data_IF_614844000260
#
_entry.id   IF_614844000260
#
_cell.length_a   1.000
_cell.length_b   1.000
_cell.length_c   1.000
_cell.angle_alpha   90.00
_cell.angle_beta   90.00
_cell.angle_gamma   90.00
#
_symmetry.space_group_name_H-M   'P 1'
#
loop_
_entity.id
_entity.type
_entity.pdbx_description
1 polymer ?
#
# COMPACT_ATOMS: atom_id res chain seq x y z
N UNK A 1 -16.35 -17.45 36.81
CA UNK A 1 -15.17 -17.96 36.18
C UNK A 1 -16.12 -17.68 34.64
N UNK A 2 -15.47 -17.06 33.74
CA UNK A 2 -15.75 -17.10 32.64
C UNK A 2 -15.66 -18.43 31.65
N UNK A 3 -17.04 -19.28 31.46
CA UNK A 3 -16.23 -20.78 30.80
C UNK A 3 -15.41 -20.68 29.98
N UNK A 4 -14.90 -21.64 29.30
CA UNK A 4 -13.88 -21.78 28.24
C UNK A 4 -14.77 -21.19 27.06
N UNK A 5 -15.66 -21.61 26.71
CA UNK A 5 -16.60 -21.35 25.64
C UNK A 5 -17.11 -19.61 25.50
N UNK A 6 -16.79 -19.00 26.57
CA UNK A 6 -17.43 -17.65 26.83
C UNK A 6 -16.26 -16.69 25.96
N UNK A 7 -14.73 -17.68 26.08
CA UNK A 7 -13.37 -16.89 25.77
C UNK A 7 -13.27 -16.70 24.35
N UNK A 8 -13.69 -18.13 23.83
CA UNK A 8 -13.61 -18.04 22.40
C UNK A 8 -14.38 -16.78 21.53
N UNK A 9 -15.89 -16.98 21.97
CA UNK A 9 -16.42 -16.04 21.42
C UNK A 9 -16.08 -14.73 21.21
N UNK A 10 -15.81 -14.23 22.42
CA UNK A 10 -14.67 -12.83 23.04
C UNK A 10 -13.61 -12.66 22.23
N UNK A 11 -12.75 -14.00 21.70
CA UNK A 11 -11.62 -14.08 21.22
C UNK A 11 -12.30 -13.73 19.16
N UNK A 12 -13.47 -14.26 19.08
CA UNK A 12 -14.23 -14.33 17.56
C UNK A 12 -14.18 -12.94 17.52
N UNK A 13 -15.15 -12.40 18.26
CA UNK A 13 -15.55 -11.22 18.25
C UNK A 13 -14.39 -9.89 17.70
N UNK A 14 -13.52 -9.87 19.01
CA UNK A 14 -12.83 -9.11 18.62
C UNK A 14 -11.64 -8.95 17.56
N UNK A 15 -11.54 -10.38 17.04
CA UNK A 15 -10.57 -11.00 15.90
C UNK A 15 -11.83 -10.45 14.20
N UNK A 16 -13.07 -10.34 14.49
CA UNK A 16 -13.97 -9.89 13.64
C UNK A 16 -13.88 -8.46 13.86
N UNK A 17 -13.90 -7.38 14.65
CA UNK A 17 -14.16 -5.95 14.74
C UNK A 17 -12.76 -5.52 14.32
N UNK A 18 -11.60 -6.30 14.30
CA UNK A 18 -10.23 -6.08 13.74
C UNK A 18 -10.46 -5.98 12.24
N UNK A 19 -10.89 -7.29 11.94
CA UNK A 19 -10.72 -7.54 9.97
C UNK A 19 -11.57 -6.26 9.86
N UNK A 20 -12.88 -6.04 10.41
CA UNK A 20 -13.65 -4.75 9.73
C UNK A 20 -13.44 -3.48 9.95
N UNK A 21 -12.57 -3.20 10.69
CA UNK A 21 -11.95 -2.44 10.53
C UNK A 21 -10.42 -1.58 9.81
N UNK A 22 -9.85 -3.13 9.42
CA UNK A 22 -9.35 -3.02 8.29
C UNK A 22 -9.35 -3.19 6.97
N UNK A 23 -10.68 -3.93 6.45
CA UNK A 23 -11.65 -3.73 5.17
C UNK A 23 -12.05 -2.04 4.85
N UNK A 24 -12.63 -1.29 6.14
CA UNK A 24 -12.78 0.03 6.15
C UNK A 24 -11.72 0.95 5.40
N UNK A 25 -10.55 0.38 6.29
CA UNK A 25 -9.49 1.47 6.33
C UNK A 25 -8.72 1.19 4.70
N UNK A 26 -8.69 -0.17 4.38
CA UNK A 26 -7.88 -0.36 2.82
C UNK A 26 -8.96 0.18 1.91
N UNK A 27 -10.15 -0.35 1.97
CA UNK A 27 -11.34 0.46 0.95
C UNK A 27 -10.97 2.06 1.16
N UNK A 28 -10.52 2.77 2.14
CA UNK A 28 -10.63 4.25 2.29
C UNK A 28 -9.12 4.85 1.28
N UNK A 29 -8.21 3.46 1.93
CA UNK A 29 -6.81 3.75 0.87
C UNK A 29 -6.54 3.63 -0.36
N UNK A 30 -7.21 2.14 -0.96
CA UNK A 30 -6.91 1.74 -2.30
C UNK A 30 -7.85 2.34 -3.40
N UNK A 31 -9.33 3.12 -2.82
CA UNK A 31 -10.29 3.09 -3.77
C UNK A 31 -11.07 1.39 -4.20
N UNK A 32 -10.36 0.40 -4.32
CA UNK A 32 -10.14 -0.90 -5.05
C UNK A 32 -11.30 -1.57 -4.11
N UNK A 33 -12.61 -1.21 -3.62
CA UNK A 33 -13.86 -2.21 -3.37
C UNK A 33 -13.36 -3.43 -2.58
N UNK A 34 -14.44 -4.02 -2.74
CA UNK A 34 -14.69 -5.32 -2.30
C UNK A 34 -13.01 -6.06 -2.21
N UNK A 35 -12.60 -6.30 -1.02
CA UNK A 35 -11.11 -7.22 -0.68
C UNK A 35 -12.22 -9.15 -0.98
N UNK A 36 -12.19 -9.56 -2.10
CA UNK A 36 -12.91 -10.98 -2.69
C UNK A 36 -12.26 -11.84 -1.39
N UNK A 37 -10.88 -12.18 -1.20
CA UNK A 37 -10.33 -13.20 -0.73
C UNK A 37 -10.86 -12.90 0.69
N UNK A 38 -10.71 -11.74 1.51
CA UNK A 38 -11.24 -11.90 2.85
C UNK A 38 -12.71 -11.67 3.16
N UNK A 39 -13.47 -11.21 2.38
CA UNK A 39 -15.06 -11.71 2.62
C UNK A 39 -14.99 -12.78 2.70
N UNK A 40 -14.49 -13.76 1.75
CA UNK A 40 -14.87 -15.31 1.47
C UNK A 40 -14.37 -16.11 2.70
N UNK A 41 -12.94 -15.41 3.21
CA UNK A 41 -12.92 -15.60 4.73
C UNK A 41 -13.48 -15.61 5.76
N UNK A 42 -14.52 -14.51 5.78
CA UNK A 42 -15.68 -14.28 7.07
C UNK A 42 -16.48 -14.87 6.79
N UNK A 43 -17.35 -15.28 5.31
CA UNK A 43 -18.09 -16.44 4.81
C UNK A 43 -18.00 -17.62 5.48
N UNK A 44 -16.74 -17.85 5.32
CA UNK A 44 -16.27 -19.56 5.66
C UNK A 44 -16.44 -19.26 7.71
N UNK A 45 -15.58 -18.35 8.26
CA UNK A 45 -16.20 -17.79 9.27
C UNK A 45 -17.44 -17.59 10.10
N UNK A 46 -18.51 -17.58 9.27
CA UNK A 46 -19.68 -17.57 9.68
C UNK A 46 -20.43 -18.77 9.65
N UNK A 47 -19.50 -19.87 8.65
CA UNK A 47 -20.50 -20.72 8.18
C UNK A 47 -19.89 -21.84 9.35
N UNK A 48 -18.79 -21.41 9.85
CA UNK A 48 -18.40 -22.39 11.37
C UNK A 48 -18.68 -22.05 12.73
N UNK A 49 -19.23 -20.81 12.51
CA UNK A 49 -19.95 -20.67 14.35
C UNK A 49 -21.56 -20.89 14.13
N UNK A 50 -21.76 -21.30 12.84
CA UNK A 50 -23.61 -21.60 13.01
C UNK A 50 -23.31 -23.20 12.81
N UNK A 51 -21.85 -23.86 12.66
CA UNK A 51 -22.32 -25.19 12.78
C UNK A 51 -21.78 -25.21 14.48
N UNK A 52 -21.20 -24.50 15.30
CA UNK A 52 -20.76 -24.63 16.32
C UNK A 52 -22.10 -24.43 17.41
N UNK A 53 -22.92 -23.38 16.59
CA UNK A 53 -24.12 -23.12 17.90
C UNK A 53 -25.13 -24.54 17.55
N UNK A 54 -25.12 -25.44 16.65
CA UNK A 54 -26.28 -25.96 16.15
C UNK A 54 -25.68 -27.81 16.44
N UNK A 55 -24.22 -27.69 16.85
CA UNK A 55 -23.56 -28.87 17.50
C UNK A 55 -24.12 -29.15 18.69
N UNK A 56 -24.64 -30.52 19.59
CA UNK A 56 -24.59 -31.23 20.18
C UNK A 56 -23.46 -31.10 21.45
N UNK A 57 -22.51 -32.06 20.32
CA UNK A 57 -21.33 -32.77 20.54
C UNK A 57 -20.68 -31.50 20.93
N UNK A 58 -19.97 -31.45 22.27
CA UNK A 58 -19.13 -30.34 22.72
C UNK A 58 -17.65 -30.54 22.14
N UNK A 59 -17.22 -31.58 21.22
CA UNK A 59 -15.79 -31.53 20.72
C UNK A 59 -16.16 -31.01 19.57
N UNK A 60 -16.99 -31.37 18.69
CA UNK A 60 -17.35 -30.38 17.42
C UNK A 60 -17.83 -29.21 17.48
N UNK A 61 -18.31 -28.63 18.56
CA UNK A 61 -18.41 -27.06 19.07
C UNK A 61 -16.80 -26.59 18.89
N UNK A 62 -16.30 -27.06 20.08
CA UNK A 62 -15.08 -26.32 19.96
C UNK A 62 -14.42 -26.61 18.89
N UNK A 63 -14.49 -27.47 18.05
CA UNK A 63 -13.29 -27.63 16.36
C UNK A 63 -14.10 -26.63 15.50
N UNK A 64 -15.38 -26.20 15.79
CA UNK A 64 -15.59 -25.65 14.52
C UNK A 64 -15.26 -24.16 15.29
N UNK A 65 -15.17 -23.93 16.32
CA UNK A 65 -14.98 -22.36 16.74
C UNK A 65 -13.60 -22.26 16.38
N UNK A 66 -13.04 -22.97 16.71
CA UNK A 66 -11.47 -23.19 16.11
C UNK A 66 -10.83 -22.96 14.57
N UNK A 67 -11.72 -23.11 13.83
CA UNK A 67 -11.82 -23.20 12.85
C UNK A 67 -12.43 -21.63 12.16
N UNK A 68 -13.60 -21.26 12.49
CA UNK A 68 -14.06 -19.80 12.88
C UNK A 68 -12.95 -18.66 13.28
N UNK A 69 -12.19 -19.40 13.89
CA UNK A 69 -11.54 -18.14 14.46
C UNK A 69 -10.12 -18.08 13.78
N UNK A 70 -9.34 -19.42 12.93
CA UNK A 70 -8.46 -19.85 12.48
C UNK A 70 -9.06 -18.59 10.78
N UNK A 71 -10.32 -18.51 10.41
CA UNK A 71 -11.08 -18.11 9.02
C UNK A 71 -10.91 -16.14 9.40
N UNK A 72 -10.91 -16.15 10.58
CA UNK A 72 -11.36 -14.53 10.47
C UNK A 72 -9.92 -14.49 10.62
N UNK A 73 -9.04 -14.77 11.19
CA UNK A 73 -7.20 -14.49 11.33
C UNK A 73 -7.07 -14.58 9.91
N UNK A 74 -7.29 -15.54 9.00
CA UNK A 74 -6.82 -15.79 7.62
C UNK A 74 -7.38 -14.39 6.80
N UNK A 75 -8.87 -13.57 7.17
CA UNK A 75 -9.01 -12.37 6.92
C UNK A 75 -8.38 -11.52 6.69
N UNK A 76 -7.81 -11.51 8.17
CA UNK A 76 -6.91 -10.19 8.90
C UNK A 76 -5.68 -10.12 7.89
N UNK A 77 -5.38 -11.00 7.70
CA UNK A 77 -4.04 -11.55 6.53
C UNK A 77 -4.07 -11.31 5.65
N UNK A 78 -5.22 -11.54 4.58
CA UNK A 78 -5.54 -11.42 3.53
C UNK A 78 -5.59 -9.71 2.95
N UNK A 79 -6.02 -9.20 4.40
CA UNK A 79 -6.46 -7.87 3.93
C UNK A 79 -5.10 -7.02 4.16
N UNK A 80 -4.14 -7.33 5.07
CA UNK A 80 -2.92 -6.99 5.47
C UNK A 80 -1.80 -7.20 3.71
N UNK A 81 -1.79 -8.13 2.89
CA UNK A 81 -0.99 -8.60 2.28
C UNK A 81 -1.72 -7.94 0.44
N UNK A 82 -3.11 -7.85 0.58
CA UNK A 82 -3.78 -6.42 0.30
C UNK A 82 -3.26 -5.31 -0.15
N UNK A 83 -3.11 -4.57 1.35
CA UNK A 83 -2.61 -3.31 1.45
C UNK A 83 -1.13 -3.62 1.22
N UNK A 84 -0.16 -4.48 1.57
CA UNK A 84 1.09 -4.35 1.23
C UNK A 84 1.34 -4.33 -0.29
N UNK A 85 0.42 -4.76 -1.30
CA UNK A 85 0.92 -4.77 -2.42
C UNK A 85 0.70 -3.83 -3.22
N UNK A 86 -0.66 -2.87 -2.97
CA UNK A 86 -1.20 -1.53 -3.43
C UNK A 86 -0.03 -0.49 -2.98
N UNK A 87 0.99 -0.65 -1.56
CA UNK A 87 2.13 0.57 -1.15
C UNK A 87 2.97 0.15 -2.07
N UNK A 88 3.60 -0.88 -2.38
CA UNK A 88 4.52 -1.41 -3.40
C UNK A 88 4.16 -0.66 -5.00
N UNK A 89 3.01 -0.86 -5.16
CA UNK A 89 2.65 -0.68 -6.46
C UNK A 89 2.56 0.89 -6.74
N UNK A 90 2.47 1.68 -5.71
CA UNK A 90 1.84 2.84 -5.78
C UNK A 90 3.64 3.68 -5.44
N UNK A 91 4.17 2.90 -4.89
CA UNK A 91 5.59 3.31 -4.98
C UNK A 91 6.37 3.50 -5.89
N UNK A 92 6.09 1.75 -6.91
CA UNK A 92 6.55 1.54 -8.19
C UNK A 92 6.19 2.99 -9.21
N UNK A 93 4.74 3.00 -9.10
CA UNK A 93 3.97 4.32 -9.68
C UNK A 93 4.87 5.73 -10.17
N UNK A 94 5.18 6.31 -8.73
CA UNK A 94 5.98 7.15 -8.32
C UNK A 94 6.52 7.34 -8.88
N UNK A 95 8.23 6.19 -8.75
CA UNK A 95 9.19 6.05 -9.60
C UNK A 95 9.43 6.42 -10.70
N UNK A 96 8.41 5.60 -11.88
CA UNK A 96 8.53 5.71 -13.04
C UNK A 96 7.99 7.06 -13.17
N UNK A 97 6.47 7.67 -12.67
CA UNK A 97 6.32 9.03 -13.43
C UNK A 97 7.04 9.93 -12.95
N UNK A 98 8.06 9.96 -12.29
CA UNK A 98 8.71 11.13 -11.80
C UNK A 98 10.54 10.41 -12.27
N UNK A 99 10.72 9.17 -12.52
CA UNK A 99 12.22 8.66 -13.08
C UNK A 99 13.00 9.86 -13.75
N UNK A 100 12.68 10.44 -14.72
CA UNK A 100 13.12 11.42 -15.44
C UNK A 100 13.42 13.18 -14.63
N UNK A 101 12.51 12.84 -13.44
CA UNK A 101 12.63 14.79 -12.87
C UNK A 101 13.41 14.59 -11.89
N UNK A 102 14.49 15.72 -12.36
CA UNK A 102 15.45 16.09 -11.77
C UNK A 102 15.28 16.86 -10.46
N UNK A 103 13.78 17.38 -10.17
CA UNK A 103 13.37 17.97 -9.00
C UNK A 103 13.22 16.73 -7.95
N UNK A 104 13.07 15.30 -7.97
CA UNK A 104 12.49 14.01 -7.40
C UNK A 104 13.56 14.03 -5.84
N UNK A 105 14.87 14.44 -5.60
CA UNK A 105 15.56 14.43 -4.61
C UNK A 105 15.56 15.90 -4.23
N UNK A 106 15.02 17.28 -4.73
CA UNK A 106 14.98 18.23 -3.99
C UNK A 106 13.85 18.36 -3.43
N UNK A 107 12.89 17.72 -3.66
CA UNK A 107 11.66 17.74 -2.68
C UNK A 107 11.24 16.64 -1.59
N UNK A 108 11.86 15.28 -1.56
CA UNK A 108 12.67 14.21 -1.75
C UNK A 108 13.91 14.02 -1.26
N UNK A 109 14.24 14.68 0.26
CA UNK A 109 15.92 15.09 0.08
C UNK A 109 16.27 13.29 0.58
N UNK A 110 15.54 12.72 1.30
CA UNK A 110 16.23 11.05 1.23
C UNK A 110 15.73 10.20 0.63
N UNK A 111 15.22 10.56 -0.56
CA UNK A 111 14.83 9.50 -1.53
C UNK A 111 15.59 8.26 -2.32
N UNK A 112 17.20 8.26 -1.69
CA UNK A 112 17.40 7.02 -1.61
C UNK A 112 17.41 5.94 -0.70
N UNK A 113 17.40 6.90 0.57
CA UNK A 113 16.76 5.97 1.86
C UNK A 113 15.32 5.33 1.69
N UNK A 114 14.43 5.90 0.83
CA UNK A 114 13.04 5.21 0.79
C UNK A 114 12.97 4.40 -0.55
N UNK A 115 13.69 4.13 -1.45
CA UNK A 115 14.33 3.20 -2.87
C UNK A 115 14.47 1.59 -1.69
N UNK A 116 15.76 1.98 -0.72
CA UNK A 116 16.13 1.20 -0.32
C UNK A 116 15.21 0.56 0.70
N UNK A 117 14.14 1.30 1.70
CA UNK A 117 13.15 0.74 2.29
C UNK A 117 12.12 -0.14 1.35
N UNK A 118 11.93 0.42 -0.05
CA UNK A 118 11.07 -0.54 -0.60
C UNK A 118 11.82 -1.55 -1.20
N UNK A 119 12.96 -1.59 -1.24
CA UNK A 119 13.65 -2.62 -2.08
C UNK A 119 13.91 -3.93 -0.86
N UNK A 120 14.09 -3.37 0.23
CA UNK A 120 14.48 -4.48 1.24
C UNK A 120 12.87 -4.77 2.00
N UNK A 121 11.73 -4.29 1.97
CA UNK A 121 10.32 -5.11 1.78
C UNK A 121 10.38 -5.65 0.71
N UNK A 122 10.83 -5.39 -0.72
CA UNK A 122 10.05 -6.50 -1.60
C UNK A 122 10.65 -7.67 -1.47
N UNK A 123 12.53 -7.43 -1.33
CA UNK A 123 12.94 -8.97 -1.04
C UNK A 123 12.83 -10.01 -0.09
N UNK A 124 12.45 -9.41 0.82
CA UNK A 124 12.07 -9.53 2.39
C UNK A 124 10.46 -10.21 1.88
N UNK A 125 9.67 -9.69 1.08
CA UNK A 125 7.87 -10.41 1.38
C UNK A 125 8.57 -11.38 0.12
N UNK A 126 9.19 -11.50 -0.82
CA UNK A 126 9.43 -12.43 -2.13
C UNK A 126 10.04 -13.75 -1.37
N UNK A 127 11.48 -13.94 -0.35
CA UNK A 127 11.53 -14.67 0.54
C UNK A 127 11.32 -15.50 1.56
N UNK A 128 10.00 -14.58 1.75
CA UNK A 128 9.02 -15.20 2.73
C UNK A 128 7.86 -15.96 1.62
N UNK A 129 7.93 -15.38 0.91
CA UNK A 129 6.60 -16.45 -0.12
C UNK A 129 7.61 -17.48 -0.62
N UNK A 130 8.76 -17.57 -0.73
CA UNK A 130 10.03 -18.67 -1.41
C UNK A 130 10.03 -19.67 -0.12
N UNK A 131 9.80 -19.41 0.96
CA UNK A 131 10.56 -20.12 2.32
C UNK A 131 8.93 -20.83 2.94
N UNK A 132 8.24 -20.20 2.34
CA UNK A 132 6.79 -21.23 2.51
C UNK A 132 6.12 -21.95 1.79
N UNK A 133 6.82 -22.75 0.70
CA UNK A 133 6.26 -23.35 -0.09
C UNK A 133 5.44 -24.77 0.76
N UNK A 134 4.96 -24.34 1.51
CA UNK A 134 3.73 -25.08 2.53
C UNK A 134 3.31 -23.91 3.36
N UNK A 135 2.04 -24.20 3.24
CA UNK A 135 0.48 -23.59 3.75
C UNK A 135 0.37 -23.61 4.53
N UNK A 136 1.35 -24.54 5.78
CA UNK A 136 1.25 -24.31 7.04
C UNK A 136 1.06 -23.73 8.11
N UNK A 137 2.13 -22.55 7.86
CA UNK A 137 2.30 -21.70 8.63
C UNK A 137 1.72 -19.94 8.18
N UNK A 138 1.08 -20.34 7.45
CA UNK A 138 0.33 -18.78 7.46
C UNK A 138 0.18 -17.66 8.35
N UNK A 139 -0.02 -17.79 9.65
CA UNK A 139 0.01 -16.84 10.93
C UNK A 139 1.33 -16.82 11.21
N UNK A 140 2.46 -16.86 11.29
CA UNK A 140 3.94 -16.77 11.53
C UNK A 140 4.36 -16.10 10.35
N UNK A 141 3.82 -16.27 9.09
CA UNK A 141 4.45 -15.53 7.65
C UNK A 141 3.69 -14.11 7.65
N UNK A 142 2.58 -14.16 7.84
CA UNK A 142 1.72 -12.80 8.08
C UNK A 142 2.44 -11.76 9.26
N UNK A 143 2.77 -12.58 10.69
CA UNK A 143 3.01 -11.68 11.84
C UNK A 143 4.31 -11.05 11.21
N UNK A 144 5.15 -11.86 10.69
CA UNK A 144 6.43 -10.87 9.75
C UNK A 144 6.16 -9.70 8.61
N UNK A 145 5.12 -10.03 7.89
CA UNK A 145 5.05 -8.99 7.07
C UNK A 145 4.22 -8.04 8.01
N UNK A 146 3.64 -7.80 9.19
CA UNK A 146 3.50 -6.33 9.47
C UNK A 146 3.85 -5.14 9.57
N UNK A 147 5.37 -5.53 9.63
CA UNK A 147 6.07 -4.04 10.37
C UNK A 147 6.32 -3.58 8.95
N UNK A 148 6.65 -4.06 7.94
CA UNK A 148 6.18 -3.64 6.31
C UNK A 148 5.45 -2.58 6.25
N UNK A 149 4.37 -3.18 6.38
CA UNK A 149 3.39 -2.39 6.18
C UNK A 149 3.11 -0.69 6.92
N UNK A 150 3.62 -0.34 7.82
CA UNK A 150 3.94 0.65 8.79
C UNK A 150 5.19 1.17 7.69
N UNK A 151 5.87 1.09 7.54
CA UNK A 151 7.79 0.96 6.94
C UNK A 151 7.00 1.95 5.82
N UNK A 152 6.23 0.57 4.56
CA UNK A 152 5.98 1.52 3.11
C UNK A 152 4.65 2.12 3.14
N UNK A 153 3.53 2.29 4.18
CA UNK A 153 2.80 3.64 3.86
C UNK A 153 3.34 4.72 4.19
N UNK A 154 4.33 4.98 5.17
CA UNK A 154 4.94 6.07 5.57
C UNK A 154 5.90 6.79 4.31
N UNK A 155 6.29 5.17 3.41
CA UNK A 155 7.13 5.66 1.80
C UNK A 155 6.01 6.48 1.01
N UNK A 156 4.91 5.53 0.79
CA UNK A 156 3.75 6.44 0.08
C UNK A 156 3.16 7.65 0.55
N UNK A 157 3.04 7.34 2.02
CA UNK A 157 2.40 8.90 2.53
C UNK A 157 3.45 9.92 1.89
N UNK A 158 4.69 9.96 1.91
CA UNK A 158 5.54 10.85 1.77
C UNK A 158 5.75 11.26 -0.46
N UNK A 159 5.77 10.22 -0.85
CA UNK A 159 5.86 10.33 -2.12
C UNK A 159 4.34 10.48 -2.46
N UNK A 160 3.02 10.62 -1.86
CA UNK A 160 1.66 11.04 -2.30
C UNK A 160 2.19 12.93 -2.21
N UNK A 161 2.26 12.94 -1.06
CA UNK A 161 2.56 14.66 -0.53
C UNK A 161 3.71 15.21 -1.60
N UNK A 162 4.57 14.49 -1.96
CA UNK A 162 5.53 15.01 -2.76
C UNK A 162 5.34 14.76 -4.14
N UNK A 163 4.39 14.36 -4.81
CA UNK A 163 4.21 14.29 -6.22
C UNK A 163 3.43 15.78 -6.59
N UNK A 164 2.63 16.28 -5.94
CA UNK A 164 2.24 17.63 -6.16
C UNK A 164 3.35 18.83 -6.69
N UNK A 165 3.98 18.68 -5.30
CA UNK A 165 5.27 19.47 -5.41
C UNK A 165 6.43 19.59 -6.14
N UNK A 166 6.79 18.16 -6.63
CA UNK A 166 7.59 17.87 -8.63
C UNK A 166 7.18 18.33 -9.30
N UNK A 167 5.30 18.29 -9.35
CA UNK A 167 4.93 18.59 -10.86
C UNK A 167 4.74 20.51 -10.61
N UNK A 168 4.55 20.73 -9.48
CA UNK A 168 4.87 21.96 -9.81
C UNK A 168 6.24 22.81 -10.28
N UNK A 169 7.24 22.02 -9.52
CA UNK A 169 8.88 22.54 -9.87
C UNK A 169 8.89 22.28 -11.31
N UNK A 170 8.51 21.43 -11.91
CA UNK A 170 8.37 20.84 -13.29
C UNK A 170 7.74 22.01 -14.00
N UNK A 171 6.70 22.21 -13.95
CA UNK A 171 5.39 23.32 -14.53
C UNK A 171 6.61 24.31 -14.51
N UNK A 172 6.85 25.24 -13.44
CA UNK A 172 7.40 26.36 -13.23
C UNK A 172 8.75 26.24 -13.87
N UNK A 173 9.52 25.52 -13.99
CA UNK A 173 11.17 24.95 -15.24
C UNK A 173 10.67 25.26 -16.64
N UNK A 174 9.63 24.45 -17.08
CA UNK A 174 8.63 24.61 -18.17
C UNK A 174 8.30 25.69 -18.78
N UNK A 175 8.03 26.48 -17.78
CA UNK A 175 7.59 27.64 -18.13
C UNK A 175 8.67 28.97 -18.24
N UNK A 176 9.53 29.07 -17.38
CA UNK A 176 10.82 29.61 -17.29
C UNK A 176 11.66 29.48 -18.73
N UNK A 177 11.75 28.08 -19.47
CA UNK A 177 12.17 28.01 -20.22
C UNK A 177 11.56 28.24 -21.78
N UNK A 178 10.14 28.19 -21.45
CA UNK A 178 9.49 28.83 -22.73
C UNK A 178 9.49 30.15 -22.67
N UNK A 179 9.73 31.30 -21.44
CA UNK A 179 9.85 32.92 -21.65
C UNK A 179 11.11 32.80 -21.77
N UNK A 180 12.17 31.88 -21.38
CA UNK A 180 13.78 32.36 -22.26
C UNK A 180 13.81 32.21 -23.66
N UNK A 181 13.44 30.67 -24.09
CA UNK A 181 13.38 31.17 -25.36
C UNK A 181 12.67 31.70 -25.95
N UNK A 182 11.61 32.32 -25.97
CA UNK A 182 10.72 33.89 -26.31
C UNK A 182 11.61 34.66 -26.16
N UNK A 183 12.44 34.84 -25.15
CA UNK A 183 13.53 36.42 -25.41
C UNK A 183 14.55 36.36 -26.26
N UNK A 184 14.65 34.82 -26.38
CA UNK A 184 15.87 34.76 -27.21
C UNK A 184 15.71 35.12 -28.79
N UNK A 185 14.39 34.36 -29.07
CA UNK A 185 14.03 34.64 -30.10
C UNK A 185 14.04 35.99 -30.48
N UNK A 186 13.38 36.90 -29.75
CA UNK A 186 13.28 38.38 -29.58
C UNK A 186 14.49 39.30 -29.81
N UNK A 187 15.61 38.44 -28.82
CA UNK A 187 16.82 39.42 -28.86
C UNK A 187 17.70 39.06 -29.99
N UNK A 188 17.50 37.66 -31.25
CA UNK A 188 17.86 37.27 -32.23
C UNK A 188 17.64 38.58 -33.42
N UNK A 189 16.26 38.58 -33.26
CA UNK A 189 15.35 39.96 -34.26
C UNK A 189 15.77 41.06 -34.35
N UNK A 190 15.85 41.44 -32.80
CA UNK A 190 16.39 42.81 -32.60
C UNK A 190 17.94 42.96 -33.17
N UNK A 191 18.76 41.93 -32.99
CA UNK A 191 20.05 42.15 -33.70
C UNK A 191 20.26 42.62 -35.27
N UNK A 192 18.91 41.17 -35.27
CA UNK A 192 19.54 41.53 -36.98
C UNK A 192 18.76 42.51 -38.23
N UNK A 193 18.11 43.22 -37.40
CA UNK A 193 17.62 44.83 -37.38
C UNK A 193 18.61 45.64 -37.37
N UNK A 194 19.13 45.88 -36.50
CA UNK A 194 20.25 46.66 -35.57
C UNK A 194 21.49 46.43 -36.87
N UNK A 195 21.71 45.67 -37.46
CA UNK A 195 22.59 45.38 -38.50
C UNK A 195 22.31 45.95 -39.80
N UNK A 196 21.05 45.42 -40.15
CA UNK A 196 20.19 46.07 -41.34
C UNK A 196 20.43 47.43 -41.71
N UNK A 197 20.04 48.25 -40.49
CA UNK A 197 19.88 49.75 -40.34
C UNK A 197 21.46 50.26 -40.21
N UNK A 198 22.23 49.36 -39.00
CA UNK A 198 23.92 50.32 -39.82
C UNK A 198 24.27 50.09 -41.10
N UNK A 199 23.65 49.14 -42.03
CA UNK A 199 24.26 49.32 -43.34
C UNK A 199 23.66 50.02 -44.27
N UNK A 200 22.40 50.73 -43.98
CA UNK A 200 22.05 51.91 -44.81
C UNK A 200 22.83 53.20 -44.51
#
# INVERSE_FOLDING_TARGET
>A
MPTKDTNEFKILLNLFEQAETKIKNVEQITSEGVLIPSINQLRYAGHHIVRSLLSDDAKERQAERVKAINHVKRAIYDIDESLLIYYIESAVCFKEKYNDSGFVTEVVTDYPEKLATLDEANKSIQQLRENNNNYQDREQFYQKLSPYLTKLSKVVDIFEQSAPLIAKKQQDKDDQDLKSKKRFIVMIIIGIFSIIAALK
#
